data_IF_436823336026
#
_entry.id   IF_436823336026
#
_cell.length_a   1.000
_cell.length_b   1.000
_cell.length_c   1.000
_cell.angle_alpha   90.00
_cell.angle_beta   90.00
_cell.angle_gamma   90.00
#
_symmetry.space_group_name_H-M   'P 1'
#
loop_
_entity.id
_entity.type
_entity.pdbx_description
1 polymer ?
#
# COMPACT_ATOMS: atom_id res chain seq x y z
N UNK A 1 7.83 -20.31 5.89
CA UNK A 1 9.05 -19.64 4.92
C UNK A 1 10.05 -20.31 4.91
N UNK A 2 10.99 -20.63 5.62
CA UNK A 2 12.04 -21.44 5.80
C UNK A 2 11.98 -22.96 4.96
N UNK A 3 10.89 -23.57 5.25
CA UNK A 3 10.69 -25.27 4.44
C UNK A 3 10.26 -24.79 2.84
N UNK A 4 9.70 -23.96 2.78
CA UNK A 4 9.02 -23.77 1.50
C UNK A 4 10.42 -23.85 0.29
N UNK A 5 11.44 -22.41 1.12
CA UNK A 5 12.47 -22.33 0.60
C UNK A 5 12.87 -23.19 0.20
N UNK A 6 13.50 -24.17 1.34
CA UNK A 6 14.40 -25.56 1.81
C UNK A 6 13.62 -26.71 0.24
N UNK A 7 12.21 -26.51 0.16
CA UNK A 7 11.77 -27.57 -0.89
C UNK A 7 12.20 -26.93 -2.64
N UNK A 8 12.13 -25.71 -2.48
CA UNK A 8 12.85 -25.01 -3.65
C UNK A 8 14.09 -25.41 -3.89
N UNK A 9 14.73 -25.00 -3.14
CA UNK A 9 16.19 -25.38 -3.33
C UNK A 9 16.38 -27.12 -3.47
N UNK A 10 16.03 -27.92 -2.63
CA UNK A 10 16.18 -29.61 -3.38
C UNK A 10 15.54 -29.36 -4.73
N UNK A 11 14.56 -28.97 -4.81
CA UNK A 11 13.94 -29.32 -6.31
C UNK A 11 14.73 -28.48 -7.37
N UNK A 12 15.67 -27.31 -7.35
CA UNK A 12 16.29 -26.78 -7.77
C UNK A 12 17.88 -27.88 -8.53
N UNK A 13 18.23 -28.04 -7.12
CA UNK A 13 19.03 -29.00 -7.23
C UNK A 13 18.84 -30.55 -7.89
N UNK A 14 18.08 -30.95 -7.84
CA UNK A 14 17.48 -32.30 -8.49
C UNK A 14 17.46 -32.25 -9.69
N UNK A 15 17.03 -30.62 -10.38
CA UNK A 15 16.50 -30.86 -11.84
C UNK A 15 17.80 -29.72 -12.05
N UNK A 16 18.68 -29.44 -11.47
CA UNK A 16 19.84 -28.81 -12.14
C UNK A 16 20.52 -29.24 -13.19
N UNK A 17 20.42 -29.82 -14.33
CA UNK A 17 20.65 -30.53 -15.58
C UNK A 17 19.86 -29.90 -16.18
N UNK A 18 18.37 -30.08 -16.32
CA UNK A 18 17.01 -29.71 -16.73
C UNK A 18 17.51 -27.99 -17.59
N UNK A 19 16.83 -28.47 -18.91
CA UNK A 19 16.88 -27.38 -19.94
C UNK A 19 15.38 -27.15 -20.09
N UNK A 20 14.87 -25.87 -20.35
CA UNK A 20 13.60 -25.34 -20.35
C UNK A 20 13.65 -23.53 -21.52
N UNK A 21 12.82 -24.34 -22.80
CA UNK A 21 12.61 -23.06 -23.37
C UNK A 21 11.46 -22.15 -22.85
N UNK A 22 12.10 -20.92 -23.00
CA UNK A 22 11.06 -19.35 -22.00
C UNK A 22 10.78 -19.14 -23.40
N UNK A 23 9.21 -18.98 -23.59
CA UNK A 23 8.39 -18.51 -24.63
C UNK A 23 7.94 -17.43 -24.06
N UNK A 24 8.20 -15.86 -24.75
CA UNK A 24 7.68 -14.86 -24.28
C UNK A 24 6.95 -14.29 -25.69
N UNK A 25 5.90 -13.00 -25.20
CA UNK A 25 5.72 -12.93 -26.59
C UNK A 25 5.89 -12.52 -27.97
N UNK A 26 7.31 -12.03 -27.72
CA UNK A 26 8.15 -11.18 -29.32
C UNK A 26 9.37 -12.35 -29.23
N UNK A 27 9.91 -12.71 -28.19
CA UNK A 27 11.28 -13.04 -27.95
C UNK A 27 10.94 -14.49 -27.61
N UNK A 28 11.78 -15.98 -27.85
CA UNK A 28 11.98 -17.29 -27.13
C UNK A 28 13.83 -16.87 -26.76
N UNK A 29 13.79 -17.94 -25.48
CA UNK A 29 15.01 -17.90 -24.82
C UNK A 29 15.59 -19.76 -24.79
N UNK A 30 15.44 -20.05 -25.88
CA UNK A 30 16.34 -21.57 -26.17
C UNK A 30 16.54 -22.38 -24.97
N UNK A 31 16.84 -23.49 -24.55
CA UNK A 31 17.56 -24.30 -24.16
C UNK A 31 18.43 -23.67 -22.47
N UNK A 32 17.35 -22.81 -21.98
CA UNK A 32 18.07 -21.84 -20.77
C UNK A 32 18.21 -22.89 -19.56
N UNK A 33 19.11 -22.93 -18.42
CA UNK A 33 19.02 -24.35 -17.44
C UNK A 33 17.74 -23.90 -16.09
N UNK A 34 17.13 -24.43 -16.04
CA UNK A 34 16.31 -24.59 -14.99
C UNK A 34 16.01 -23.64 -14.22
N UNK A 35 17.11 -24.34 -13.08
CA UNK A 35 17.44 -23.76 -11.76
C UNK A 35 18.11 -22.24 -11.75
N UNK A 36 18.49 -22.03 -13.10
CA UNK A 36 19.16 -20.33 -13.28
C UNK A 36 17.50 -19.44 -13.47
N UNK A 37 16.42 -19.95 -14.33
CA UNK A 37 15.59 -19.56 -14.71
C UNK A 37 14.34 -19.45 -13.31
N UNK A 38 14.50 -20.37 -12.72
CA UNK A 38 13.65 -20.06 -10.99
C UNK A 38 14.09 -19.46 -10.25
N UNK A 39 15.55 -18.95 -10.30
CA UNK A 39 16.38 -18.17 -9.11
C UNK A 39 16.33 -17.01 -9.55
N UNK A 40 16.37 -16.82 -10.49
CA UNK A 40 15.95 -15.20 -11.18
C UNK A 40 14.38 -14.69 -11.16
N UNK A 41 13.66 -15.62 -11.28
CA UNK A 41 11.53 -15.21 -11.12
C UNK A 41 11.53 -15.50 -9.69
N UNK A 42 12.35 -16.26 -8.60
CA UNK A 42 11.99 -15.98 -6.79
C UNK A 42 12.83 -14.88 -6.81
N UNK A 43 14.16 -14.16 -7.45
CA UNK A 43 14.56 -13.10 -6.72
C UNK A 43 13.84 -11.74 -7.23
N UNK A 44 13.50 -11.87 -8.67
CA UNK A 44 12.20 -10.73 -8.97
C UNK A 44 10.80 -10.84 -8.52
N UNK A 45 10.17 -12.07 -7.91
CA UNK A 45 8.95 -12.06 -7.33
C UNK A 45 9.56 -11.31 -5.46
N UNK A 46 10.80 -11.67 -5.23
CA UNK A 46 11.10 -10.82 -4.09
C UNK A 46 10.80 -9.41 -3.82
N UNK A 47 11.82 -9.06 -5.29
CA UNK A 47 12.04 -7.30 -4.60
C UNK A 47 10.82 -6.54 -5.40
N UNK A 48 9.91 -7.20 -6.51
CA UNK A 48 8.34 -6.75 -7.02
C UNK A 48 7.64 -6.75 -5.34
N UNK A 49 7.34 -7.94 -4.56
CA UNK A 49 6.64 -7.96 -3.38
C UNK A 49 7.12 -7.04 -2.36
N UNK A 50 8.48 -6.51 -2.28
CA UNK A 50 8.98 -5.44 -1.62
C UNK A 50 8.40 -4.22 -2.33
N UNK A 51 8.83 -3.97 -3.43
CA UNK A 51 8.17 -2.64 -3.70
C UNK A 51 6.62 -2.60 -3.83
N UNK A 52 6.19 -3.27 -4.22
CA UNK A 52 4.39 -3.43 -3.83
C UNK A 52 4.12 -3.18 -2.41
N UNK A 53 4.77 -3.71 -1.28
CA UNK A 53 4.85 -3.70 0.17
C UNK A 53 5.03 -1.75 0.58
N UNK A 54 6.43 -1.26 -0.39
CA UNK A 54 6.46 0.08 -0.06
C UNK A 54 5.38 1.59 -0.72
N UNK A 55 5.20 1.26 -1.86
CA UNK A 55 3.55 1.59 -2.44
C UNK A 55 2.39 1.19 -1.66
N UNK A 56 2.60 0.36 -0.90
CA UNK A 56 1.16 0.18 -0.05
C UNK A 56 1.05 1.21 1.25
N UNK A 57 2.31 1.18 2.21
CA UNK A 57 2.54 2.19 2.67
C UNK A 57 2.23 3.56 3.03
N UNK A 58 2.68 3.87 1.35
CA UNK A 58 2.56 5.38 0.99
C UNK A 58 1.27 5.66 0.91
N UNK A 59 0.82 4.62 -0.22
CA UNK A 59 -0.62 4.87 -0.01
C UNK A 59 -1.65 5.00 1.33
N UNK A 60 -1.25 3.89 2.51
CA UNK A 60 -1.84 3.99 3.41
C UNK A 60 -1.87 5.53 3.76
N UNK A 61 -0.65 6.14 3.80
CA UNK A 61 0.38 7.27 4.73
C UNK A 61 -0.76 8.61 4.26
N UNK A 62 -0.87 8.39 2.78
CA UNK A 62 -1.78 9.38 2.27
C UNK A 62 -3.23 9.55 2.76
N UNK A 63 -3.84 8.99 2.64
CA UNK A 63 -4.70 8.10 3.53
C UNK A 63 -5.03 8.32 4.67
N UNK A 64 -4.16 8.44 5.49
CA UNK A 64 -4.20 8.88 7.02
C UNK A 64 -4.30 10.16 7.05
N UNK A 65 -3.74 11.07 6.24
CA UNK A 65 -3.20 12.28 5.94
C UNK A 65 -4.76 13.24 5.68
N UNK A 66 -4.67 12.38 4.61
CA UNK A 66 -6.57 12.88 4.29
C UNK A 66 -7.82 12.97 4.59
N UNK A 67 -8.04 11.47 5.45
CA UNK A 67 -9.00 11.27 6.60
C UNK A 67 -8.36 12.30 7.76
N UNK A 68 -7.19 12.66 8.24
CA UNK A 68 -7.08 13.72 9.39
C UNK A 68 -7.74 14.70 8.87
N UNK A 69 -7.12 15.43 8.00
CA UNK A 69 -7.51 16.72 6.87
C UNK A 69 -9.10 17.05 7.09
N UNK A 70 -10.07 15.79 6.68
CA UNK A 70 -11.39 15.75 6.34
C UNK A 70 -12.30 15.99 7.78
N UNK A 71 -11.66 15.12 8.69
CA UNK A 71 -12.00 15.42 10.56
C UNK A 71 -11.83 16.14 10.85
N UNK A 72 -10.60 17.19 10.54
CA UNK A 72 -10.55 18.22 11.57
C UNK A 72 -11.20 19.26 10.69
N UNK A 73 -11.55 19.70 9.54
CA UNK A 73 -12.85 19.76 8.52
C UNK A 73 -13.63 20.06 9.39
N UNK A 74 -14.24 18.42 9.20
CA UNK A 74 -16.28 19.01 9.81
C UNK A 74 -15.98 19.46 11.41
N UNK A 75 -14.96 18.82 12.28
CA UNK A 75 -14.64 19.52 13.82
C UNK A 75 -14.72 21.34 13.66
N UNK A 76 -14.26 21.64 12.37
CA UNK A 76 -14.31 23.34 12.18
C UNK A 76 -15.76 23.51 11.74
N UNK A 77 -16.09 22.70 11.06
CA UNK A 77 -17.72 23.18 10.65
C UNK A 77 -18.34 22.87 11.90
N UNK A 78 -18.38 21.86 12.92
CA UNK A 78 -18.98 21.96 13.80
C UNK A 78 -19.03 23.19 14.62
N UNK A 79 -17.90 23.06 14.75
CA UNK A 79 -17.73 24.60 16.11
C UNK A 79 -18.04 25.83 15.05
N UNK A 80 -17.86 26.05 14.54
CA UNK A 80 -18.55 27.17 13.35
C UNK A 80 -20.16 27.22 13.37
N UNK A 81 -20.74 26.08 13.78
CA UNK A 81 -22.19 26.15 13.43
C UNK A 81 -22.68 25.98 15.11
N UNK A 82 -21.91 25.79 15.82
CA UNK A 82 -22.11 25.73 17.48
C UNK A 82 -22.44 27.08 18.03
N UNK A 83 -21.41 27.78 17.21
CA UNK A 83 -20.90 28.91 17.62
C UNK A 83 -21.48 30.38 17.04
N UNK A 84 -22.45 30.36 15.59
CA UNK A 84 -23.35 30.69 14.97
C UNK A 84 -24.93 30.46 15.58
N UNK A 85 -24.79 29.41 16.42
CA UNK A 85 -25.70 29.43 17.59
C UNK A 85 -26.34 29.90 18.46
N UNK A 86 -24.77 30.63 19.14
CA UNK A 86 -24.71 30.56 20.37
C UNK A 86 -24.81 32.86 19.77
N UNK A 87 -24.16 33.21 19.09
CA UNK A 87 -24.15 34.55 18.54
C UNK A 87 -25.33 35.24 18.29
N UNK A 88 -26.53 34.25 17.46
CA UNK A 88 -28.00 34.47 17.44
C UNK A 88 -28.57 35.07 18.79
N UNK A 89 -27.95 34.58 20.47
CA UNK A 89 -29.47 34.70 21.30
C UNK A 89 -28.52 35.26 22.49
N UNK A 90 -27.52 36.42 22.92
CA UNK A 90 -27.17 36.31 24.01
C UNK A 90 -26.94 37.77 24.00
N UNK A 91 -27.65 38.80 23.33
CA UNK A 91 -26.91 40.41 23.48
C UNK A 91 -28.19 40.97 22.53
N UNK A 92 -29.88 40.36 23.31
CA UNK A 92 -30.50 41.38 23.28
C UNK A 92 -31.31 41.65 24.58
N UNK A 93 -31.46 41.64 25.71
CA UNK A 93 -31.95 42.29 26.85
C UNK A 93 -31.27 43.07 27.96
N UNK A 94 -30.19 43.80 27.70
CA UNK A 94 -30.34 45.50 28.31
C UNK A 94 -31.66 46.25 28.29
N UNK A 95 -32.46 46.11 28.69
CA UNK A 95 -33.36 47.02 28.72
C UNK A 95 -33.01 47.88 30.22
N UNK A 96 -32.04 48.65 29.95
CA UNK A 96 -32.03 50.13 30.58
C UNK A 96 -32.92 50.47 31.19
N UNK A 97 -32.66 50.43 33.29
CA UNK A 97 -33.30 51.66 33.86
C UNK A 97 -33.85 53.01 33.12
N UNK A 98 -35.03 52.84 33.28
CA UNK A 98 -35.70 54.41 33.77
C UNK A 98 -37.01 54.57 34.01
#
# INVERSE_FOLDING_TARGET
MILFNLIIIVFMTQNSVERVDIHFFNYSIESSYLNVVILFTLLFGVIAGFLTSVFVIFSHKTQIKSLQNKNRILTDELNDLRNVAIDEGIYESEDGEY
#
